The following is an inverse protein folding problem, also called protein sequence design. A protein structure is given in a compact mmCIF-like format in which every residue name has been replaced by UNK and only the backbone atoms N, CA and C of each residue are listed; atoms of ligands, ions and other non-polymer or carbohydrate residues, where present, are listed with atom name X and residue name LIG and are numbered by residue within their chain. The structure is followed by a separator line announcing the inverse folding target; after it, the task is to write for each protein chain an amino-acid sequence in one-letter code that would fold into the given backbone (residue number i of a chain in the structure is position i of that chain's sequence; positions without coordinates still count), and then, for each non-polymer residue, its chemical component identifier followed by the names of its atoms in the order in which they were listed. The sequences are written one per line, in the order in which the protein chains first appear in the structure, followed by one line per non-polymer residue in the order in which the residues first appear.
data_IF_692169546345
#
_entry.id   IF_692169546345
#
_cell.length_a   1.000
_cell.length_b   1.000
_cell.length_c   1.000
_cell.angle_alpha   90.00
_cell.angle_beta   90.00
_cell.angle_gamma   90.00
#
_symmetry.space_group_name_H-M   'P 1'
#
loop_
_entity.id
_entity.type
_entity.pdbx_description
1 polymer ?
#
# COMPACT_ATOMS: atom_id res chain seq x y z
N UNK A 1 6.40 -15.32 -3.44
CA UNK A 1 5.15 -15.95 -3.75
C UNK A 1 4.17 -14.93 -2.99
N UNK A 2 2.52 -15.41 -3.73
CA UNK A 2 1.74 -14.92 -3.06
C UNK A 2 0.55 -15.74 -3.12
N UNK A 3 -0.17 -16.00 -1.52
CA UNK A 3 -0.78 -17.11 -1.07
C UNK A 3 -2.60 -16.06 -0.97
N UNK A 4 -3.54 -16.38 -2.02
CA UNK A 4 -4.56 -15.61 -2.33
C UNK A 4 -5.61 -16.65 -1.47
N UNK A 5 -6.31 -16.61 -0.19
CA UNK A 5 -6.96 -17.61 0.22
C UNK A 5 -7.49 -17.15 1.08
N UNK A 6 -9.04 -17.27 1.47
CA UNK A 6 -9.93 -16.34 3.04
C UNK A 6 -9.86 -17.14 3.91
N UNK A 7 -9.57 -19.20 3.75
CA UNK A 7 -9.66 -19.46 5.08
C UNK A 7 -8.33 -19.55 5.46
N UNK A 8 -8.44 -19.18 6.66
CA UNK A 8 -6.82 -18.58 7.53
C UNK A 8 -6.30 -19.74 7.94
N UNK A 9 -6.55 -21.10 7.97
CA UNK A 9 -6.38 -22.52 8.49
C UNK A 9 -5.70 -23.18 7.19
N UNK A 10 -6.51 -23.07 6.41
CA UNK A 10 -6.11 -23.51 4.71
C UNK A 10 -4.97 -22.78 4.40
N UNK A 11 -4.75 -21.39 4.45
CA UNK A 11 -3.54 -20.52 4.22
C UNK A 11 -2.53 -20.60 5.17
N UNK A 12 -2.74 -20.67 6.35
CA UNK A 12 -1.59 -21.83 7.09
C UNK A 12 -0.67 -22.52 6.51
N UNK A 13 -1.52 -23.93 6.41
CA UNK A 13 -1.49 -25.29 5.62
C UNK A 13 -0.57 -24.81 4.50
N UNK A 14 -0.71 -24.09 3.66
CA UNK A 14 0.08 -23.80 2.41
C UNK A 14 1.24 -23.16 2.56
N UNK A 15 1.25 -22.29 3.91
CA UNK A 15 3.09 -21.66 4.21
C UNK A 15 3.48 -23.32 4.93
N UNK A 16 2.47 -23.66 5.59
CA UNK A 16 3.75 -24.85 6.11
C UNK A 16 4.10 -25.58 5.56
N UNK A 17 3.08 -26.05 4.05
CA UNK A 17 4.10 -26.52 2.87
C UNK A 17 5.05 -26.29 2.86
N UNK A 18 5.60 -24.80 2.37
CA UNK A 18 6.93 -24.34 1.75
C UNK A 18 7.92 -24.00 2.72
N UNK A 19 7.25 -24.81 4.35
CA UNK A 19 8.99 -24.63 5.29
C UNK A 19 10.04 -25.36 4.49
N UNK A 20 10.73 -24.72 4.37
CA UNK A 20 12.48 -25.75 4.04
C UNK A 20 12.73 -24.98 2.94
N UNK A 21 12.04 -23.90 2.28
CA UNK A 21 12.35 -23.50 0.71
C UNK A 21 12.75 -22.63 0.97
N UNK A 22 13.50 -21.84 -0.03
CA UNK A 22 14.04 -20.49 0.04
C UNK A 22 13.14 -20.03 -0.87
N UNK A 23 12.02 -19.54 0.27
CA UNK A 23 11.05 -18.24 -0.59
C UNK A 23 10.23 -17.57 0.63
N UNK A 24 10.07 -15.91 0.04
CA UNK A 24 9.09 -15.18 1.02
C UNK A 24 7.49 -15.37 0.49
N UNK A 25 6.71 -15.83 1.53
CA UNK A 25 5.81 -16.00 1.31
C UNK A 25 4.66 -14.56 1.93
N UNK A 26 3.72 -14.30 1.07
CA UNK A 26 2.55 -13.80 1.53
C UNK A 26 1.64 -14.12 1.37
N UNK A 27 0.54 -14.07 2.27
CA UNK A 27 -0.73 -14.17 2.25
C UNK A 27 -1.83 -12.90 2.38
N UNK A 28 -2.79 -12.76 0.86
CA UNK A 28 -3.77 -12.15 0.65
C UNK A 28 -5.55 -12.50 1.30
N UNK A 29 -6.22 -11.67 2.01
CA UNK A 29 -7.63 -11.88 1.78
C UNK A 29 -8.03 -11.38 0.31
N UNK A 30 -9.06 -12.44 0.04
CA UNK A 30 -10.05 -11.95 -0.92
C UNK A 30 -10.44 -10.25 -1.27
N UNK A 31 -10.71 -9.46 -1.89
CA UNK A 31 -11.32 -8.30 -1.51
C UNK A 31 -11.59 -7.31 -2.87
N UNK A 32 -11.81 -6.35 -2.53
CA UNK A 32 -11.70 -5.14 -3.73
C UNK A 32 -10.35 -4.87 -4.43
N UNK A 33 -9.59 -4.82 -3.35
CA UNK A 33 -8.04 -4.74 -3.67
C UNK A 33 -7.15 -5.62 -4.07
N UNK A 34 -7.46 -6.72 -3.51
CA UNK A 34 -6.68 -8.21 -4.01
C UNK A 34 -5.70 -7.91 -5.22
N UNK A 35 -5.89 -7.49 -6.32
CA UNK A 35 -5.09 -7.55 -7.31
C UNK A 35 -4.24 -6.29 -7.68
N UNK A 36 -4.17 -5.00 -7.05
CA UNK A 36 -3.28 -4.11 -6.69
C UNK A 36 -2.78 -4.60 -5.68
N UNK A 37 -2.97 -5.28 -4.62
CA UNK A 37 -2.25 -5.76 -3.60
C UNK A 37 -1.50 -6.88 -4.30
N UNK A 38 -1.66 -7.60 -4.59
CA UNK A 38 -0.49 -8.60 -5.21
C UNK A 38 0.20 -8.50 -5.92
N UNK A 39 -0.09 -7.28 -7.16
CA UNK A 39 0.48 -6.80 -8.07
C UNK A 39 1.85 -6.05 -7.23
N UNK A 40 1.89 -5.47 -6.44
CA UNK A 40 2.69 -4.56 -5.18
C UNK A 40 4.40 -5.72 -4.67
N UNK A 41 3.65 -6.94 -4.93
CA UNK A 41 4.57 -7.70 -4.17
C UNK A 41 5.67 -8.39 -5.02
N UNK A 42 4.69 -8.16 -6.57
CA UNK A 42 6.31 -8.31 -7.79
C UNK A 42 6.38 -10.43 -7.58
N UNK A 43 5.10 -11.14 -7.31
CA UNK A 43 5.47 -12.38 -6.90
C UNK A 43 5.89 -13.31 -8.44
N UNK A 44 6.67 -14.44 -7.77
CA UNK A 44 7.01 -15.07 -8.80
C UNK A 44 6.30 -15.96 -9.25
N UNK A 45 5.64 -16.33 -8.14
CA UNK A 45 3.99 -17.59 -8.13
C UNK A 45 2.83 -17.29 -7.38
N UNK A 46 1.96 -17.13 -7.81
CA UNK A 46 0.79 -17.11 -7.22
C UNK A 46 -0.10 -18.68 -6.89
N UNK A 47 -0.13 -18.71 -5.69
CA UNK A 47 -1.07 -19.82 -4.93
C UNK A 47 -2.40 -18.92 -5.07
N UNK A 48 -3.56 -19.72 -5.65
CA UNK A 48 -4.87 -18.80 -5.99
C UNK A 48 -5.75 -19.81 -5.57
N UNK A 49 -6.75 -20.06 -4.07
CA UNK A 49 -7.89 -20.75 -3.75
C UNK A 49 -8.74 -20.08 -4.79
N UNK A 50 -9.87 -21.62 -5.45
CA UNK A 50 -10.76 -21.27 -5.97
C UNK A 50 -11.61 -20.83 -5.85
N UNK A 51 -11.89 -20.94 -4.23
CA UNK A 51 -13.23 -20.79 -3.06
C UNK A 51 -12.89 -19.79 -2.55
N UNK A 52 -13.82 -18.27 -2.59
CA UNK A 52 -13.24 -17.46 -2.17
C UNK A 52 -14.42 -16.79 -1.85
N UNK A 53 -14.66 -16.57 -0.30
CA UNK A 53 -15.80 -16.02 -0.13
C UNK A 53 -17.03 -16.27 -0.76
N UNK A 54 -17.11 -17.71 -0.67
CA UNK A 54 -18.22 -19.03 -0.30
C UNK A 54 -18.81 -19.45 -1.90
N UNK A 55 -18.07 -18.81 -2.85
CA UNK A 55 -18.29 -19.25 -4.08
C UNK A 55 -17.16 -19.18 -4.88
N UNK A 56 -16.52 -19.51 -6.19
CA UNK A 56 -15.66 -19.88 -7.27
C UNK A 56 -15.04 -18.48 -7.54
N UNK A 57 -14.80 -17.51 -6.46
CA UNK A 57 -14.47 -16.24 -7.57
C UNK A 57 -12.66 -16.00 -7.81
N UNK A 58 -12.19 -17.45 -7.28
CA UNK A 58 -10.81 -17.77 -7.42
C UNK A 58 -10.75 -17.57 -9.19
N UNK A 59 -11.74 -18.27 -9.65
CA UNK A 59 -11.59 -18.44 -11.40
C UNK A 59 -11.91 -16.78 -11.66
N UNK A 60 -12.60 -15.92 -11.66
CA UNK A 60 -12.41 -14.62 -12.15
C UNK A 60 -11.82 -13.82 -11.40
N UNK A 61 -11.40 -14.25 -10.42
CA UNK A 61 -9.96 -13.50 -10.23
C UNK A 61 -8.43 -13.85 -10.74
N UNK A 62 -8.27 -15.41 -11.12
CA UNK A 62 -7.02 -15.78 -11.93
C UNK A 62 -7.42 -14.86 -13.24
N UNK A 63 -8.37 -14.95 -13.66
CA UNK A 63 -8.70 -14.19 -15.38
C UNK A 63 -8.71 -13.01 -15.13
N UNK A 64 -9.25 -11.99 -14.02
CA UNK A 64 -8.38 -10.93 -13.48
C UNK A 64 -6.72 -10.41 -13.74
N UNK A 65 -6.13 -11.54 -13.13
CA UNK A 65 -4.65 -11.58 -13.05
C UNK A 65 -4.01 -11.68 -14.21
N UNK A 66 -4.73 -12.50 -15.10
CA UNK A 66 -4.40 -12.60 -16.79
C UNK A 66 -4.13 -11.64 -17.12
N UNK A 67 -4.69 -10.57 -17.10
CA UNK A 67 -5.33 -9.59 -17.71
C UNK A 67 -4.57 -8.47 -16.80
N UNK A 68 -3.77 -8.15 -15.82
CA UNK A 68 -3.42 -6.98 -15.15
C UNK A 68 -2.09 -7.02 -15.79
N UNK A 69 -1.73 -5.81 -16.03
CA UNK A 69 0.09 -5.09 -16.53
C UNK A 69 1.05 -5.63 -15.77
N UNK A 70 0.44 -5.70 -13.89
CA UNK A 70 1.82 -6.16 -13.21
C UNK A 70 1.72 -8.09 -13.34
N UNK A 71 0.72 -8.35 -13.59
CA UNK A 71 0.42 -9.67 -13.26
C UNK A 71 0.32 -10.84 -14.15
N UNK A 72 0.18 -10.27 -15.27
CA UNK A 72 -0.29 -10.89 -16.22
C UNK A 72 0.05 -12.05 -16.87
N UNK A 73 1.80 -11.99 -16.20
CA UNK A 73 2.71 -13.05 -16.86
C UNK A 73 3.25 -13.83 -15.62
N UNK A 74 2.71 -13.49 -14.50
CA UNK A 74 2.82 -14.21 -13.14
C UNK A 74 2.06 -15.88 -13.15
N UNK A 75 2.89 -16.57 -13.17
CA UNK A 75 2.71 -18.13 -12.78
C UNK A 75 1.21 -18.23 -11.97
N UNK A 76 0.06 -19.35 -12.55
CA UNK A 76 -0.83 -19.68 -11.18
C UNK A 76 -0.80 -20.61 -10.69
N UNK A 77 -1.33 -20.83 -9.76
CA UNK A 77 -1.62 -21.89 -9.34
C UNK A 77 -3.04 -22.26 -8.72
N UNK A 78 -4.01 -22.34 -9.27
CA UNK A 78 -5.40 -22.57 -8.92
C UNK A 78 -5.80 -23.72 -7.78
N UNK A 79 -6.00 -23.46 -6.59
CA UNK A 79 -6.31 -24.88 -6.13
C UNK A 79 -7.24 -24.55 -5.72
N UNK A 80 -8.38 -25.68 -5.77
CA UNK A 80 -9.65 -26.02 -5.18
C UNK A 80 -9.90 -27.66 -4.54
N UNK A 81 -11.06 -27.36 -3.79
CA UNK A 81 -11.44 -28.28 -2.94
C UNK A 81 -12.90 -28.81 -3.72
N UNK A 82 -13.11 -28.40 -5.04
CA UNK A 82 -14.64 -28.50 -5.49
C UNK A 82 -13.89 -29.41 -6.87
N UNK A 83 -14.81 -30.65 -6.37
CA UNK A 83 -14.36 -31.51 -8.14
C UNK A 83 -15.63 -31.14 -9.52
N UNK A 84 -16.24 -29.90 -9.29
CA UNK A 84 -17.38 -29.62 -10.23
C UNK A 84 -16.37 -29.38 -11.67
N UNK A 85 -16.18 -30.26 -12.00
CA UNK A 85 -15.26 -30.76 -13.52
C UNK A 85 -15.94 -29.99 -14.67
N UNK A 86 -17.21 -29.44 -14.29
CA UNK A 86 -17.73 -28.51 -15.59
C UNK A 86 -17.02 -27.16 -15.56
N UNK A 87 -17.16 -26.44 -14.24
CA UNK A 87 -16.37 -24.95 -14.55
C UNK A 87 -15.05 -25.09 -14.83
N UNK A 88 -14.47 -25.80 -13.82
CA UNK A 88 -12.75 -25.91 -14.03
C UNK A 88 -12.30 -26.44 -15.37
N UNK A 89 -13.07 -27.68 -16.26
CA UNK A 89 -12.72 -28.08 -17.37
C UNK A 89 -13.00 -26.86 -17.85
N UNK A 90 -14.26 -25.71 -18.30
CA UNK A 90 -14.65 -24.52 -18.82
C UNK A 90 -13.13 -23.36 -18.35
N UNK A 91 -12.28 -23.55 -17.73
CA UNK A 91 -11.77 -22.22 -16.79
C UNK A 91 -10.22 -22.88 -17.81
N UNK A 92 -9.85 -24.18 -17.90
CA UNK A 92 -8.65 -24.31 -18.18
C UNK A 92 -8.84 -24.48 -20.22
N UNK A 93 -9.79 -24.03 -20.47
CA UNK A 93 -10.16 -23.68 -21.84
C UNK A 93 -9.88 -21.94 -22.57
N UNK A 94 -9.64 -21.44 -21.46
CA UNK A 94 -9.71 -19.84 -21.43
C UNK A 94 -8.16 -19.59 -21.71
N UNK A 95 -8.17 -18.53 -22.36
CA UNK A 95 -6.91 -17.69 -22.71
C UNK A 95 -6.43 -17.37 -20.79
N UNK A 96 -7.18 -16.86 -20.19
CA UNK A 96 -6.70 -16.31 -18.91
C UNK A 96 -6.57 -17.38 -17.89
N UNK A 97 -6.77 -19.19 -18.65
CA UNK A 97 -6.57 -19.63 -17.51
C UNK A 97 -5.42 -19.61 -16.62
N UNK A 98 -5.58 -20.57 -15.42
CA UNK A 98 -4.37 -21.13 -14.59
C UNK A 98 -3.40 -21.76 -14.94
N UNK A 99 -1.70 -21.45 -14.87
CA UNK A 99 -0.95 -22.24 -15.55
C UNK A 99 -1.01 -23.99 -14.78
N UNK A 100 -1.19 -23.98 -13.60
CA UNK A 100 -1.32 -25.53 -12.90
C UNK A 100 -2.93 -24.97 -11.90
N UNK A 101 -3.15 -26.44 -11.26
CA UNK A 101 -3.89 -26.91 -10.96
C UNK A 101 -3.76 -27.74 -9.71
N UNK A 102 -4.49 -27.81 -8.48
CA UNK A 102 -3.76 -28.43 -7.16
C UNK A 102 -5.49 -28.75 -6.58
N UNK A 103 -5.77 -29.79 -6.26
CA UNK A 103 -6.82 -30.76 -5.76
C UNK A 103 -7.04 -30.39 -4.06
N UNK A 104 -7.52 -29.51 -3.42
CA UNK A 104 -8.15 -30.01 -1.97
C UNK A 104 -8.11 -31.81 -1.53
N UNK A 105 -8.09 -32.22 -0.58
CA UNK A 105 -6.43 -32.11 -0.08
C UNK A 105 -5.39 -32.73 -0.57
N UNK A 106 -4.17 -31.77 -0.62
CA UNK A 106 -3.29 -32.43 -1.29
C UNK A 106 -1.71 -32.65 -0.49
N UNK A 107 -0.78 -33.23 -1.00
CA UNK A 107 0.47 -33.73 0.46
C UNK A 107 1.10 -31.90 0.24
N UNK A 108 2.30 -32.24 1.07
CA UNK A 108 3.45 -30.77 0.61
C UNK A 108 4.25 -31.12 -0.48
N UNK A 109 4.38 -32.47 -1.08
CA UNK A 109 5.37 -32.63 -2.18
C UNK A 109 4.42 -32.48 -3.63
N UNK A 110 3.22 -32.66 -3.52
CA UNK A 110 2.29 -32.62 -4.85
C UNK A 110 2.61 -30.83 -4.91
N UNK A 111 2.01 -29.98 -3.87
CA UNK A 111 2.67 -28.63 -3.59
C UNK A 111 3.57 -28.33 -4.18
N UNK A 112 5.05 -28.51 -3.72
CA UNK A 112 6.40 -28.22 -4.16
C UNK A 112 6.39 -28.91 -5.54
N UNK A 113 5.88 -30.31 -6.13
CA UNK A 113 6.25 -30.26 -7.68
C UNK A 113 5.38 -29.43 -8.46
N UNK A 114 4.48 -28.83 -7.96
CA UNK A 114 3.45 -28.04 -8.86
C UNK A 114 3.67 -26.68 -8.59
N UNK A 115 4.22 -26.30 -7.87
CA UNK A 115 5.51 -25.09 -8.18
C UNK A 115 6.61 -25.35 -9.09
N UNK A 116 7.46 -26.27 -8.42
CA UNK A 116 8.05 -26.40 -9.22
C UNK A 116 8.62 -26.68 -10.95
N UNK A 117 6.99 -27.14 -11.34
CA UNK A 117 7.13 -27.11 -12.45
C UNK A 117 7.05 -25.77 -13.63
N UNK A 118 5.90 -24.69 -12.47
CA UNK A 118 6.71 -23.09 -13.04
C UNK A 118 7.59 -22.67 -12.75
N UNK A 119 8.11 -22.33 -11.60
CA UNK A 119 9.52 -21.99 -11.26
C UNK A 119 10.34 -22.62 -10.44
N UNK A 120 11.84 -22.40 -10.38
CA UNK A 120 12.53 -23.07 -9.65
C UNK A 120 12.55 -22.83 -8.14
N UNK A 121 12.79 -23.85 -7.42
CA UNK A 121 12.87 -23.95 -6.13
C UNK A 121 13.71 -24.61 -5.65
N UNK A 122 14.62 -23.49 -4.12
CA UNK A 122 15.87 -23.79 -3.69
C UNK A 122 15.10 -24.37 -2.51
N UNK A 123 16.04 -25.58 -2.15
CA UNK A 123 15.60 -26.16 -0.41
C UNK A 123 16.68 -25.13 0.56
N UNK A 124 16.50 -24.39 1.45
CA UNK A 124 16.94 -23.66 2.32
C UNK A 124 17.65 -24.41 2.79
N UNK A 125 19.11 -24.33 3.60
CA UNK A 125 19.84 -24.82 4.14
C UNK A 125 19.03 -24.98 5.75
N UNK A 126 18.72 -26.09 5.45
CA UNK A 126 18.11 -26.74 7.07
C UNK A 126 20.05 -27.11 7.67
N UNK A 127 20.40 -26.84 8.33
CA UNK A 127 21.59 -26.81 8.95
C UNK A 127 21.20 -28.23 9.92
N UNK A 128 21.93 -29.35 9.70
CA UNK A 128 21.72 -30.75 10.36
C UNK A 128 22.16 -30.50 12.09
N UNK A 129 22.70 -29.69 12.85
CA UNK A 129 22.39 -29.28 13.72
C UNK A 129 21.17 -29.03 14.68
N UNK A 130 20.40 -28.42 13.80
CA UNK A 130 18.80 -28.07 14.65
C UNK A 130 17.80 -29.14 15.02
N UNK A 131 18.18 -30.50 15.42
CA UNK A 131 17.39 -31.37 15.68
C UNK A 131 17.82 -31.97 16.88
N UNK A 132 18.72 -31.48 17.79
CA UNK A 132 19.32 -32.20 19.43
C UNK A 132 18.71 -31.04 20.85
N UNK A 133 18.50 -29.84 19.55
CA UNK A 133 17.77 -28.28 20.79
C UNK A 133 16.65 -28.10 20.39
N UNK A 134 15.76 -29.11 20.39
CA UNK A 134 13.87 -28.93 20.19
C UNK A 134 13.60 -29.43 21.67
N UNK A 135 13.82 -29.91 22.51
CA UNK A 135 13.26 -29.75 23.67
C UNK A 135 13.86 -28.74 24.67
N UNK A 136 12.89 -27.92 25.35
CA UNK A 136 12.49 -26.71 26.15
C UNK A 136 13.05 -25.26 25.59
N UNK A 137 13.84 -24.99 24.66
CA UNK A 137 14.17 -23.27 24.52
C UNK A 137 13.51 -22.64 23.22
N UNK A 138 12.58 -23.15 22.41
CA UNK A 138 12.10 -22.57 21.65
C UNK A 138 10.88 -22.04 21.78
N UNK A 139 10.45 -21.70 23.14
CA UNK A 139 9.26 -21.12 23.38
C UNK A 139 9.14 -19.58 24.33
N UNK A 140 9.95 -19.22 24.27
CA UNK A 140 10.37 -17.44 24.54
C UNK A 140 10.67 -16.36 23.57
N UNK A 141 11.49 -17.07 22.61
CA UNK A 141 12.08 -15.82 21.46
C UNK A 141 12.26 -15.89 20.21
N UNK A 142 11.30 -16.03 19.43
CA UNK A 142 10.66 -16.15 18.03
C UNK A 142 9.41 -15.66 17.64
N UNK A 143 8.75 -14.75 18.57
CA UNK A 143 7.31 -14.37 18.04
C UNK A 143 7.01 -13.37 17.41
N UNK A 144 8.52 -11.93 17.55
CA UNK A 144 8.43 -10.47 17.37
C UNK A 144 9.27 -10.22 16.26
N UNK A 145 10.29 -10.57 15.69
CA UNK A 145 10.83 -9.87 14.50
C UNK A 145 11.29 -10.42 13.21
N UNK A 146 10.52 -10.61 12.36
CA UNK A 146 10.76 -10.26 10.77
C UNK A 146 8.85 -10.28 10.57
N UNK A 147 8.11 -9.52 11.53
CA UNK A 147 6.62 -9.03 10.37
C UNK A 147 6.88 -7.79 9.93
N UNK A 148 7.17 -8.13 8.53
CA UNK A 148 6.98 -7.08 7.46
C UNK A 148 5.68 -6.68 7.88
N UNK A 149 5.38 -5.39 8.68
CA UNK A 149 3.94 -5.08 8.29
C UNK A 149 3.36 -5.03 7.19
N UNK A 150 1.95 -5.65 7.31
CA UNK A 150 1.40 -5.55 6.24
C UNK A 150 0.49 -4.17 5.73
N UNK A 151 0.96 -3.53 4.24
CA UNK A 151 0.51 -2.09 4.19
C UNK A 151 -0.93 -1.81 4.65
N UNK A 152 -1.41 -1.20 5.79
CA UNK A 152 -2.48 -0.60 6.25
C UNK A 152 -2.92 -0.12 4.76
N UNK A 153 -4.14 -1.03 4.19
CA UNK A 153 -4.58 -0.06 3.43
C UNK A 153 -5.86 0.34 3.67
N UNK A 154 -5.72 0.78 4.74
CA UNK A 154 -7.36 1.26 5.34
C UNK A 154 -7.29 3.15 4.86
N UNK A 155 -8.45 3.29 4.94
CA UNK A 155 -8.31 4.72 3.90
C UNK A 155 -8.59 5.63 5.55
N UNK A 156 -7.40 6.39 5.88
CA UNK A 156 -7.41 7.40 7.19
C UNK A 156 -7.63 8.64 6.51
N UNK A 157 -8.23 9.37 7.38
CA UNK A 157 -8.87 11.05 7.15
C UNK A 157 -8.23 11.87 8.21
N UNK A 158 -7.41 12.95 8.46
CA UNK A 158 -7.66 13.68 9.26
C UNK A 158 -8.28 15.36 8.48
N UNK A 159 -9.18 16.10 9.55
CA UNK A 159 -9.90 17.44 9.31
C UNK A 159 -9.37 18.43 10.42
N UNK A 160 -9.11 19.55 9.73
CA UNK A 160 -8.75 20.62 10.15
C UNK A 160 -9.93 21.12 11.87
N UNK A 161 -11.25 21.07 11.18
CA UNK A 161 -12.06 21.84 11.40
C UNK A 161 -12.58 23.24 10.45
N UNK A 162 -11.68 23.16 9.49
CA UNK A 162 -11.93 24.76 8.85
C UNK A 162 -13.34 24.53 8.33
N UNK A 163 -14.13 25.79 8.29
CA UNK A 163 -15.69 25.59 7.84
C UNK A 163 -15.81 25.11 6.61
N UNK A 164 -15.20 24.96 5.91
CA UNK A 164 -14.78 24.52 4.37
C UNK A 164 -15.37 23.34 3.77
N UNK A 165 -14.78 22.19 5.02
CA UNK A 165 -14.15 21.22 4.88
C UNK A 165 -15.63 20.49 4.55
N UNK A 166 -16.57 20.98 5.69
CA UNK A 166 -18.05 20.30 5.70
C UNK A 166 -19.01 20.60 4.96
N UNK A 167 -18.40 22.28 3.93
CA UNK A 167 -19.14 22.82 2.80
C UNK A 167 -18.72 22.24 1.80
N UNK A 168 -17.67 21.76 1.50
CA UNK A 168 -17.29 21.44 0.09
C UNK A 168 -17.11 20.12 0.24
N UNK A 169 -16.83 19.20 0.92
CA UNK A 169 -16.94 17.99 1.42
C UNK A 169 -15.66 17.27 0.95
N UNK A 170 -14.35 17.78 1.33
CA UNK A 170 -13.08 17.73 1.28
C UNK A 170 -12.77 17.21 2.84
N UNK A 171 -11.09 16.73 2.89
CA UNK A 171 -10.46 16.50 4.28
C UNK A 171 -9.49 17.60 4.29
N UNK A 172 -8.48 17.59 5.56
CA UNK A 172 -7.25 18.35 5.42
C UNK A 172 -5.90 17.66 4.83
N UNK A 173 -6.44 15.47 4.77
CA UNK A 173 -5.72 14.68 4.58
C UNK A 173 -6.02 13.80 4.47
N UNK A 174 -5.74 12.98 3.58
CA UNK A 174 -6.29 11.34 3.27
C UNK A 174 -4.89 10.62 3.23
N UNK A 175 -4.57 9.56 4.21
CA UNK A 175 -3.87 8.26 3.84
C UNK A 175 -4.40 7.08 3.36
N UNK A 176 -3.58 6.22 2.13
CA UNK A 176 -3.86 4.87 2.27
C UNK A 176 -2.60 3.88 1.44
N UNK A 177 -2.66 3.46 2.62
CA UNK A 177 -1.22 2.57 2.47
C UNK A 177 -0.15 3.01 3.08
N UNK A 178 1.07 3.77 2.46
CA UNK A 178 2.40 4.71 2.21
C UNK A 178 1.90 5.87 1.72
N UNK A 179 0.92 6.04 1.03
CA UNK A 179 0.45 7.16 0.17
C UNK A 179 -0.13 8.64 1.28
N UNK A 180 0.22 9.32 1.25
CA UNK A 180 -0.49 10.58 2.36
C UNK A 180 -0.67 11.80 1.25
N UNK A 181 -2.30 12.11 1.08
CA UNK A 181 -2.45 13.61 0.49
C UNK A 181 -3.00 14.61 0.83
N UNK A 182 -1.95 15.76 0.94
CA UNK A 182 -2.51 16.79 1.99
C UNK A 182 -3.32 17.90 0.96
N UNK A 183 -4.55 18.16 1.44
CA UNK A 183 -5.15 19.49 0.61
C UNK A 183 -4.51 20.71 0.15
N UNK A 184 -5.02 21.49 -0.26
CA UNK A 184 -4.84 23.08 -0.27
C UNK A 184 -4.73 23.74 0.97
N UNK A 185 -4.06 24.61 0.92
CA UNK A 185 -3.24 24.21 2.45
C UNK A 185 -3.55 26.31 2.35
N UNK A 186 -4.02 26.97 3.01
CA UNK A 186 -4.12 28.52 3.07
C UNK A 186 -4.01 28.81 4.76
N UNK A 187 -3.15 30.35 4.92
CA UNK A 187 -2.35 30.09 6.12
C UNK A 187 -3.72 30.92 6.81
N UNK A 188 -4.51 29.71 7.74
CA UNK A 188 -5.77 30.34 8.67
C UNK A 188 -5.34 29.96 9.82
N UNK A 189 -5.59 30.47 11.18
CA UNK A 189 -5.63 30.31 12.46
C UNK A 189 -6.75 29.22 12.63
N UNK A 190 -6.87 29.03 13.98
CA UNK A 190 -7.79 28.27 14.68
C UNK A 190 -9.29 29.13 14.56
N UNK A 191 -9.10 30.24 14.50
CA UNK A 191 -10.23 30.99 14.95
C UNK A 191 -11.00 31.52 12.98
N UNK A 192 -10.11 30.76 12.25
CA UNK A 192 -10.31 31.16 10.75
C UNK A 192 -10.10 32.42 10.24
N UNK A 193 -9.14 32.82 11.04
CA UNK A 193 -8.51 34.47 10.60
C UNK A 193 -7.26 34.12 9.47
N UNK A 194 -7.01 35.18 8.63
CA UNK A 194 -6.03 34.58 7.87
C UNK A 194 -4.73 35.47 8.59
N UNK A 195 -3.77 34.58 8.91
CA UNK A 195 -2.53 34.70 9.04
C UNK A 195 -1.80 35.85 8.68
N UNK A 196 -1.34 36.84 8.76
CA UNK A 196 -0.27 38.18 8.59
C UNK A 196 -0.54 38.23 7.25
N UNK A 197 -1.70 38.88 6.56
CA UNK A 197 -2.27 39.01 5.28
C UNK A 197 -1.61 39.99 4.20
N UNK A 198 -0.72 40.32 4.49
CA UNK A 198 0.41 40.86 3.83
C UNK A 198 1.97 40.14 3.89
N UNK A 199 2.11 39.24 4.64
CA UNK A 199 3.30 38.36 4.66
C UNK A 199 3.28 37.07 4.21
N UNK A 200 4.11 36.92 2.56
CA UNK A 200 4.02 36.06 2.11
C UNK A 200 5.07 34.43 2.78
N UNK A 201 5.93 35.37 3.36
CA UNK A 201 6.66 34.50 4.49
C UNK A 201 6.31 33.82 5.74
N UNK A 202 5.30 34.63 6.35
CA UNK A 202 4.76 34.06 7.19
C UNK A 202 3.42 33.40 7.43
N UNK A 203 2.95 33.66 6.09
CA UNK A 203 1.40 32.73 5.58
C UNK A 203 2.36 31.40 4.65
N UNK A 204 3.35 31.38 4.50
CA UNK A 204 3.64 30.06 3.95
C UNK A 204 4.37 29.70 5.16
N UNK A 205 5.12 29.83 6.03
CA UNK A 205 5.46 28.94 7.40
C UNK A 205 4.20 28.55 8.25
N UNK A 206 2.70 29.61 8.21
CA UNK A 206 1.80 29.01 8.46
C UNK A 206 1.15 27.63 7.76
N UNK A 207 1.37 27.75 6.46
CA UNK A 207 0.78 26.83 5.92
C UNK A 207 1.15 25.04 6.10
N UNK A 208 2.93 25.37 6.31
CA UNK A 208 3.81 24.17 6.32
C UNK A 208 3.59 23.61 7.87
N UNK A 209 2.95 24.77 8.89
CA UNK A 209 2.57 24.28 9.86
C UNK A 209 1.65 23.35 9.96
N UNK A 210 0.74 23.88 9.34
CA UNK A 210 -0.60 23.36 9.36
C UNK A 210 -0.60 21.67 8.38
N UNK A 211 0.21 21.77 7.43
CA UNK A 211 1.02 20.32 7.22
C UNK A 211 1.39 19.63 7.76
N UNK A 212 2.46 19.97 8.42
CA UNK A 212 3.23 19.50 9.23
C UNK A 212 2.09 18.60 10.26
N UNK A 213 1.11 19.23 10.81
CA UNK A 213 0.30 18.59 11.63
C UNK A 213 -0.59 17.62 11.36
N UNK A 214 -1.03 17.82 10.16
CA UNK A 214 -2.01 16.96 9.46
C UNK A 214 -0.84 15.63 9.07
N UNK A 215 -0.08 15.92 8.64
CA UNK A 215 1.05 14.87 8.32
C UNK A 215 1.28 14.13 9.67
N UNK A 216 1.28 14.45 10.63
CA UNK A 216 1.74 13.74 11.64
C UNK A 216 0.80 12.72 12.54
N UNK A 217 -0.66 13.61 12.18
CA UNK A 217 -1.92 12.70 12.18
C UNK A 217 -2.29 11.69 11.53
N UNK A 218 -1.86 11.83 10.59
CA UNK A 218 -1.63 10.65 9.27
C UNK A 218 -0.49 9.72 9.55
N UNK A 219 0.20 9.69 10.25
CA UNK A 219 1.52 8.87 10.98
C UNK A 219 2.58 8.94 9.87
N UNK A 220 2.64 10.36 9.27
CA UNK A 220 4.02 10.51 8.76
C UNK A 220 4.59 11.98 8.66
N UNK A 221 5.64 12.47 8.07
CA UNK A 221 6.36 13.19 8.58
C UNK A 221 6.53 14.64 7.39
N UNK A 222 7.12 15.33 7.54
CA UNK A 222 7.75 16.48 6.53
C UNK A 222 8.77 15.68 5.74
N UNK A 223 9.36 14.94 6.49
CA UNK A 223 11.04 14.33 5.56
C UNK A 223 10.27 13.47 4.81
N UNK A 224 9.02 12.55 4.99
CA UNK A 224 8.14 11.77 3.83
C UNK A 224 7.48 12.62 2.35
N UNK A 225 7.44 13.76 2.52
CA UNK A 225 6.78 14.81 1.32
C UNK A 225 7.93 14.61 0.03
N UNK A 226 7.21 14.26 -0.68
CA UNK A 226 8.07 13.82 -2.28
C UNK A 226 7.63 14.76 -3.20
N UNK A 227 6.48 15.92 -2.88
CA UNK A 227 5.58 17.23 -3.88
C UNK A 227 5.62 17.99 -3.04
N UNK A 228 5.61 19.47 -3.75
CA UNK A 228 4.93 20.56 -3.35
C UNK A 228 4.37 21.27 -4.45
N UNK A 229 2.60 21.60 -4.48
CA UNK A 229 2.55 22.77 -5.21
C UNK A 229 2.14 23.79 -4.53
N UNK A 230 2.34 24.55 -5.39
CA UNK A 230 2.75 26.34 -4.31
C UNK A 230 1.93 27.26 -5.81
N UNK A 231 0.66 27.61 -5.19
CA UNK A 231 0.07 28.42 -5.87
C UNK A 231 -0.19 30.06 -4.89
N UNK A 232 0.58 30.55 -5.89
CA UNK A 232 0.81 32.40 -5.10
C UNK A 232 0.12 33.42 -5.99
N UNK A 233 -0.68 34.58 -5.35
CA UNK A 233 -1.65 35.58 -5.88
C UNK A 233 -0.68 36.32 -6.74
N UNK A 234 0.43 36.11 -6.45
CA UNK A 234 1.61 37.45 -6.72
C UNK A 234 2.93 36.72 -7.15
N UNK A 235 3.29 36.32 -8.03
CA UNK A 235 4.71 35.66 -7.94
C UNK A 235 6.08 36.59 -7.89
N UNK A 236 5.91 37.72 -7.46
CA UNK A 236 7.00 38.52 -7.58
C UNK A 236 7.30 38.50 -5.90
N UNK A 237 6.57 37.63 -5.20
CA UNK A 237 6.83 37.19 -3.93
C UNK A 237 7.24 35.95 -3.20
N UNK A 238 8.24 35.45 -4.70
CA UNK A 238 8.34 34.13 -4.70
C UNK A 238 9.61 33.57 -4.12
N UNK A 239 10.69 34.59 -3.54
CA UNK A 239 11.66 34.91 -2.47
C UNK A 239 11.18 34.40 -1.33
N UNK A 240 10.31 35.18 -0.84
CA UNK A 240 9.45 35.01 0.54
C UNK A 240 9.04 33.78 0.78
N UNK A 241 8.30 32.84 -0.59
CA UNK A 241 7.59 31.66 -0.46
C UNK A 241 8.65 30.73 -0.27
N UNK A 242 9.92 30.98 -0.90
CA UNK A 242 10.71 29.92 -1.06
C UNK A 242 11.64 30.06 0.02
N UNK A 243 12.12 30.87 0.34
CA UNK A 243 13.01 31.28 1.37
C UNK A 243 12.10 30.42 2.83
N UNK A 244 10.89 30.72 3.31
CA UNK A 244 9.94 29.69 4.10
C UNK A 244 10.04 28.47 3.78
N UNK A 245 9.85 27.59 2.80
CA UNK A 245 9.97 26.82 1.93
C UNK A 245 11.23 25.85 2.28
N UNK A 246 12.53 27.05 2.14
CA UNK A 246 13.86 25.93 2.03
C UNK A 246 14.49 25.83 3.47
N UNK A 247 13.68 26.53 4.37
CA UNK A 247 13.71 26.52 5.88
C UNK A 247 13.38 25.07 6.23
N UNK A 248 12.21 24.55 5.58
CA UNK A 248 11.47 23.71 6.32
C UNK A 248 12.19 21.84 5.73
N UNK A 249 13.06 22.19 4.54
CA UNK A 249 12.86 21.11 3.14
C UNK A 249 14.52 21.47 2.76
N UNK A 250 15.31 22.14 3.58
CA UNK A 250 16.83 22.32 3.00
C UNK A 250 17.11 20.82 2.40
N UNK A 251 17.66 19.80 3.56
CA UNK A 251 17.60 18.86 3.86
C UNK A 251 16.86 17.49 3.27
N UNK A 252 15.86 17.89 3.20
CA UNK A 252 15.62 16.61 2.14
C UNK A 252 13.99 17.12 0.98
N UNK A 253 14.41 17.87 -0.50
CA UNK A 253 13.84 18.84 -0.85
C UNK A 253 12.63 18.46 -1.99
N UNK A 254 11.58 18.02 -1.95
CA UNK A 254 10.58 17.69 -2.69
C UNK A 254 10.73 18.49 -3.83
N UNK A 255 10.12 17.57 -4.79
CA UNK A 255 9.63 18.29 -6.21
C UNK A 255 8.85 18.78 -6.19
N UNK A 256 9.26 20.06 -6.61
CA UNK A 256 8.32 21.73 -5.60
C UNK A 256 7.83 22.15 -7.64
N UNK A 257 6.44 22.70 -7.73
CA UNK A 257 6.00 23.74 -8.61
C UNK A 257 5.50 24.93 -7.96
N UNK A 258 5.63 26.21 -8.16
CA UNK A 258 5.24 27.43 -7.81
C UNK A 258 4.94 27.82 -9.18
N UNK A 259 3.33 28.77 -9.04
CA UNK A 259 2.91 28.99 -9.83
C UNK A 259 1.81 29.99 -9.59
N UNK A 260 1.48 31.16 -10.19
CA UNK A 260 0.51 32.56 -10.18
C UNK A 260 -0.65 32.26 -10.05
N UNK A 261 -1.78 32.20 -9.56
CA UNK A 261 -3.41 31.88 -9.36
C UNK A 261 -3.74 33.40 -9.56
N UNK A 262 -4.81 33.45 -10.26
CA UNK A 262 -5.59 35.15 -10.24
C UNK A 262 -6.03 35.42 -9.32
N UNK A 263 -6.32 34.68 -8.16
CA UNK A 263 -7.07 34.78 -6.56
C UNK A 263 -7.09 33.51 -5.87
N UNK A 264 -7.34 33.57 -4.50
CA UNK A 264 -7.67 32.54 -3.77
C UNK A 264 -8.94 32.60 -2.99
N UNK A 265 -9.19 31.79 -2.56
CA UNK A 265 -10.53 32.22 -1.86
C UNK A 265 -10.97 33.38 -0.76
N UNK A 266 -10.09 33.96 -0.23
CA UNK A 266 -9.87 34.88 0.67
C UNK A 266 -8.86 35.88 -0.27
N UNK A 267 -9.47 37.38 -0.10
CA UNK A 267 -7.87 37.86 -0.84
C UNK A 267 -7.13 38.16 0.00
N UNK A 268 -7.13 37.99 1.26
CA UNK A 268 -5.94 38.32 2.25
C UNK A 268 -5.16 36.89 1.82
N UNK A 269 -5.32 36.00 1.52
CA UNK A 269 -4.52 34.56 1.19
C UNK A 269 -3.60 34.88 0.02
N UNK A 270 -2.09 34.89 0.56
CA UNK A 270 -1.17 35.27 -0.64
C UNK A 270 -1.13 33.58 -0.89
N UNK A 271 -0.68 32.94 -0.20
CA UNK A 271 -0.06 31.44 -0.65
C UNK A 271 -1.02 30.20 -0.60
N UNK A 272 -1.29 29.59 -1.07
CA UNK A 272 -1.70 27.94 -1.37
C UNK A 272 -0.80 27.07 -1.46
N UNK A 273 -0.53 25.88 -0.34
CA UNK A 273 0.43 24.71 -0.92
C UNK A 273 -0.43 23.61 -0.54
N UNK A 274 -0.11 22.82 -1.48
CA UNK A 274 -0.36 21.07 -1.56
C UNK A 274 0.83 20.19 -1.27
N UNK A 275 0.65 19.12 0.12
CA UNK A 275 1.90 18.61 -0.32
C UNK A 275 1.27 16.92 -0.87
N UNK A 276 2.18 15.84 -1.69
CA UNK A 276 2.05 14.84 -1.16
C UNK A 276 3.26 14.05 -0.35
N UNK A 277 2.81 12.79 0.43
CA UNK A 277 4.00 12.37 1.13
C UNK A 277 3.93 10.68 0.92
N UNK A 278 5.11 10.35 1.25
CA UNK A 278 5.29 8.68 0.76
C UNK A 278 6.07 8.11 2.17
N UNK A 279 5.25 7.71 3.29
CA UNK A 279 5.77 7.16 4.12
C UNK A 279 6.01 5.53 4.51
N UNK A 280 6.54 5.56 5.55
CA UNK A 280 6.75 3.95 5.50
C UNK A 280 5.40 3.29 6.15
N UNK A 281 5.78 1.67 6.06
CA UNK A 281 4.12 1.00 6.70
C UNK A 281 4.48 1.59 8.50
N UNK A 282 3.94 1.48 9.08
CA UNK A 282 3.99 2.06 10.52
C UNK A 282 2.66 0.30 10.78
#
# INVERSE_FOLDING_TARGET
MVIVENDRLAAEKLRDCLIGYECLVKTLDYGKNTRFRAGVFQPDVILLSAELSGGLFGLVLCSQFKRDDLLADVPIVLITATLNADRLTQHKKLPTAADAYLTKPFSQTQLIETIGALIPLTVGDIGEDTLADLDDTWREQSEEERIVPVPDFSVRRTFSGARWESTVGYCRGIRIGNVVAITGTAAIEADGSVTAPTDAYAQTKRCLAIISAALNELGSRMDDVIRTRIYVTDIELWEEVGRAHREVFEHHPPATTMVQVSRLIDPRMLVEIEADAVCNFV
#
